data_IF_459022765149
#
_entry.id   IF_459022765149
#
_cell.length_a   1.000
_cell.length_b   1.000
_cell.length_c   1.000
_cell.angle_alpha   90.00
_cell.angle_beta   90.00
_cell.angle_gamma   90.00
#
_symmetry.space_group_name_H-M   'P 1'
#
loop_
_entity.id
_entity.type
_entity.pdbx_description
1 polymer ?
#
# COMPACT_ATOMS: atom_id res chain seq x y z
N UNK A 1 -3.17 -23.19 -6.70
CA UNK A 1 -1.73 -22.32 -6.89
C UNK A 1 -0.83 -22.79 -7.12
N UNK A 2 -0.17 -22.65 -7.91
CA UNK A 2 1.26 -23.06 -7.85
C UNK A 2 2.48 -22.67 -7.39
N UNK A 3 3.40 -23.27 -6.64
CA UNK A 3 4.98 -22.75 -5.67
C UNK A 3 5.09 -21.76 -6.14
N UNK A 4 5.84 -20.93 -7.29
CA UNK A 4 5.94 -19.60 -7.47
C UNK A 4 5.21 -18.61 -7.17
N UNK A 5 3.61 -19.00 -6.79
CA UNK A 5 2.65 -18.08 -5.84
C UNK A 5 2.85 -17.80 -4.40
N UNK A 6 3.69 -19.15 -3.98
CA UNK A 6 3.85 -19.27 -2.44
C UNK A 6 4.54 -18.29 -2.22
N UNK A 7 5.95 -18.56 -2.90
CA UNK A 7 7.55 -18.10 -2.97
C UNK A 7 7.45 -16.54 -3.43
N UNK A 8 6.43 -15.69 -4.43
CA UNK A 8 5.79 -14.53 -4.31
C UNK A 8 5.78 -13.90 -3.35
N UNK A 9 4.40 -14.44 -2.79
CA UNK A 9 3.78 -13.80 -1.71
C UNK A 9 4.24 -14.30 -0.15
N UNK A 10 5.11 -15.15 -0.13
CA UNK A 10 5.89 -14.67 1.11
C UNK A 10 7.13 -14.31 1.33
N UNK A 11 7.69 -14.08 -0.48
CA UNK A 11 8.77 -12.72 -0.56
C UNK A 11 8.04 -11.72 -0.49
N UNK A 12 7.13 -11.12 -0.78
CA UNK A 12 6.28 -9.99 -0.61
C UNK A 12 6.13 -9.74 0.76
N UNK A 13 5.34 -10.92 1.80
CA UNK A 13 5.41 -10.24 3.45
C UNK A 13 6.38 -10.04 3.61
N UNK A 14 7.79 -10.88 3.78
CA UNK A 14 8.82 -10.57 4.53
C UNK A 14 9.30 -9.37 4.01
N UNK A 15 9.16 -8.96 2.96
CA UNK A 15 9.89 -7.41 2.58
C UNK A 15 8.81 -6.45 3.28
N UNK A 16 7.53 -6.65 3.06
CA UNK A 16 6.95 -5.44 3.82
C UNK A 16 7.04 -6.14 5.57
N UNK A 17 7.26 -6.86 5.97
CA UNK A 17 7.51 -6.99 7.47
C UNK A 17 9.28 -5.84 7.80
N UNK A 18 10.17 -6.30 7.23
CA UNK A 18 11.44 -6.21 7.36
C UNK A 18 11.38 -4.53 7.07
N UNK A 19 10.35 -3.60 6.09
CA UNK A 19 10.16 -2.75 5.73
C UNK A 19 9.69 -2.24 7.03
N UNK A 20 8.73 -2.71 7.54
CA UNK A 20 7.87 -1.78 9.13
C UNK A 20 8.71 -2.18 10.07
N UNK A 21 9.02 -3.13 10.71
CA UNK A 21 10.61 -3.28 11.53
C UNK A 21 11.51 -2.10 11.69
N UNK A 22 12.08 -1.96 9.91
CA UNK A 22 13.09 -1.58 10.18
C UNK A 22 12.97 0.12 10.74
N UNK A 23 11.71 0.48 9.78
CA UNK A 23 11.61 2.03 9.67
C UNK A 23 10.83 2.56 11.10
N UNK A 24 10.14 1.30 11.86
CA UNK A 24 9.34 1.40 13.08
C UNK A 24 10.44 1.46 13.98
N UNK A 25 11.44 0.80 14.17
CA UNK A 25 12.46 1.03 15.28
C UNK A 25 13.43 2.17 15.25
N UNK A 26 14.42 2.35 13.71
CA UNK A 26 15.00 3.98 13.58
C UNK A 26 13.96 4.91 14.17
N UNK A 27 12.70 5.04 13.99
CA UNK A 27 11.76 5.97 14.26
C UNK A 27 11.48 6.73 16.15
N UNK A 28 11.73 4.87 16.32
CA UNK A 28 11.60 4.70 17.71
C UNK A 28 12.85 5.00 18.77
N UNK A 29 14.02 4.68 17.99
CA UNK A 29 15.44 4.78 18.30
C UNK A 29 15.93 6.32 18.69
N UNK A 30 15.30 7.11 17.74
CA UNK A 30 15.65 8.53 17.38
C UNK A 30 14.49 9.38 18.32
N UNK A 31 13.62 9.09 18.41
CA UNK A 31 12.77 9.67 18.92
C UNK A 31 13.04 9.46 20.79
N UNK A 32 13.46 8.17 21.10
CA UNK A 32 14.25 8.14 22.58
C UNK A 32 14.96 8.89 22.58
N UNK A 33 16.05 9.03 21.87
CA UNK A 33 17.13 10.06 22.01
C UNK A 33 17.06 11.25 21.78
N UNK A 34 16.57 11.84 21.15
CA UNK A 34 16.17 13.11 20.70
C UNK A 34 15.39 13.98 21.26
N UNK A 35 13.81 13.12 22.20
CA UNK A 35 12.60 13.08 22.64
C UNK A 35 12.32 13.93 21.58
N UNK A 36 11.74 14.20 20.67
CA UNK A 36 11.41 14.66 19.54
C UNK A 36 10.66 14.22 18.56
N UNK A 37 9.48 14.36 18.75
CA UNK A 37 8.56 14.06 17.79
C UNK A 37 8.85 14.47 16.22
N UNK A 38 9.21 15.54 15.91
CA UNK A 38 9.36 15.88 15.02
C UNK A 38 10.56 15.41 13.86
N UNK A 39 11.65 15.16 14.78
CA UNK A 39 13.01 14.72 14.34
C UNK A 39 12.27 13.15 14.04
N UNK A 40 11.85 12.32 14.93
CA UNK A 40 11.32 10.73 14.40
C UNK A 40 10.39 11.11 13.45
N UNK A 41 9.21 11.82 13.03
CA UNK A 41 8.66 12.30 11.66
C UNK A 41 9.35 12.14 10.35
N UNK A 42 10.18 12.67 10.41
CA UNK A 42 11.08 12.63 9.00
C UNK A 42 11.59 11.13 8.31
N UNK A 43 11.78 10.42 8.88
CA UNK A 43 12.27 9.09 8.55
C UNK A 43 10.49 8.43 7.75
N UNK A 44 9.48 8.58 8.54
CA UNK A 44 9.07 7.68 7.08
C UNK A 44 8.29 9.09 6.30
N UNK A 45 8.70 10.21 6.37
CA UNK A 45 8.30 11.41 5.50
C UNK A 45 9.52 11.20 4.85
N UNK A 46 11.10 11.02 4.15
CA UNK A 46 12.14 10.65 3.78
C UNK A 46 11.34 9.44 2.72
N UNK A 47 10.69 8.47 3.52
CA UNK A 47 10.75 7.07 3.20
C UNK A 47 9.65 7.61 2.03
N UNK A 48 8.61 7.85 2.45
CA UNK A 48 7.12 8.14 1.17
C UNK A 48 7.90 9.44 -0.20
N UNK A 49 8.63 10.12 -0.09
CA UNK A 49 9.06 11.17 -0.74
C UNK A 49 10.25 10.22 -1.78
N UNK A 50 11.20 9.49 -0.70
CA UNK A 50 12.20 8.43 -2.15
C UNK A 50 11.28 7.47 -2.84
N UNK A 51 10.45 6.82 -2.31
CA UNK A 51 9.43 6.06 -2.69
C UNK A 51 8.67 6.76 -3.91
N UNK A 52 7.75 8.08 -3.82
CA UNK A 52 7.13 8.45 -4.63
C UNK A 52 8.18 9.20 -5.93
N UNK A 53 9.75 9.66 -5.82
CA UNK A 53 10.81 9.92 -6.30
C UNK A 53 11.00 8.47 -7.33
N UNK A 54 11.16 7.64 -6.61
CA UNK A 54 11.85 6.55 -7.03
C UNK A 54 10.26 5.70 -8.31
N UNK A 55 9.19 5.63 -7.45
CA UNK A 55 7.97 5.50 -8.50
C UNK A 55 7.84 6.17 -9.66
N UNK A 56 8.27 7.46 -9.77
CA UNK A 56 7.90 8.42 -11.11
C UNK A 56 9.50 8.44 -11.86
N UNK A 57 10.76 7.50 -11.26
CA UNK A 57 11.54 7.08 -12.23
C UNK A 57 11.36 5.36 -12.17
N UNK A 58 10.90 4.83 -12.06
CA UNK A 58 10.28 3.43 -12.06
C UNK A 58 10.51 2.44 -13.21
N UNK A 59 9.88 3.35 -14.47
CA UNK A 59 9.32 2.89 -15.74
C UNK A 59 10.55 3.32 -16.55
N UNK A 60 10.95 4.67 -16.83
CA UNK A 60 12.40 4.81 -16.92
C UNK A 60 13.99 3.78 -16.84
N UNK A 61 14.05 3.23 -15.80
CA UNK A 61 14.97 2.79 -15.26
C UNK A 61 14.44 1.09 -15.93
N UNK A 62 13.35 0.76 -15.54
CA UNK A 62 12.85 -0.46 -16.42
C UNK A 62 13.02 -0.67 -17.55
N UNK A 63 13.19 0.46 -18.45
CA UNK A 63 13.15 0.30 -19.69
C UNK A 63 14.62 0.22 -19.90
N UNK A 64 15.79 0.76 -19.17
CA UNK A 64 16.55 0.83 -19.35
C UNK A 64 18.11 -0.41 -18.34
N UNK A 65 17.59 -0.66 -17.49
CA UNK A 65 17.71 -1.95 -17.35
C UNK A 65 17.18 -3.23 -17.33
N UNK A 66 16.08 -3.54 -17.94
CA UNK A 66 15.40 -4.54 -18.23
C UNK A 66 14.45 -4.64 -16.61
N UNK A 67 13.01 -5.18 -16.44
CA UNK A 67 12.44 -5.70 -15.07
C UNK A 67 13.14 -6.56 -14.24
N UNK A 68 13.56 -7.71 -15.22
CA UNK A 68 14.37 -8.55 -14.61
C UNK A 68 15.61 -8.12 -13.82
N UNK A 69 16.40 -7.84 -14.26
CA UNK A 69 18.03 -7.19 -13.88
C UNK A 69 17.75 -6.26 -12.82
N UNK A 70 16.45 -5.78 -12.91
CA UNK A 70 16.35 -4.43 -11.47
C UNK A 70 15.78 -5.10 -10.25
N UNK A 71 14.89 -6.63 -10.81
CA UNK A 71 14.52 -7.43 -9.37
C UNK A 71 15.14 -8.20 -8.93
N UNK A 72 16.85 -8.81 -9.83
CA UNK A 72 17.26 -9.11 -9.27
C UNK A 72 18.52 -8.17 -8.49
N UNK A 73 19.21 -6.75 -8.88
CA UNK A 73 20.48 -6.61 -8.21
C UNK A 73 19.84 -5.28 -7.70
N UNK A 74 18.77 -5.18 -7.68
CA UNK A 74 18.58 -3.29 -6.92
C UNK A 74 18.07 -4.27 -5.25
N UNK A 75 17.69 -5.35 -5.21
CA UNK A 75 16.75 -6.05 -3.31
C UNK A 75 18.39 -6.64 -3.23
N UNK A 76 19.42 -7.34 -3.84
CA UNK A 76 21.02 -7.36 -3.65
C UNK A 76 21.75 -5.82 -2.95
N UNK A 77 21.73 -5.11 -3.64
CA UNK A 77 22.59 -3.46 -3.51
C UNK A 77 21.26 -3.19 -2.10
N UNK A 78 19.90 -3.37 -1.83
CA UNK A 78 19.50 -3.05 -1.14
C UNK A 78 19.63 -3.82 0.48
N UNK A 79 20.07 -5.07 0.41
CA UNK A 79 20.30 -6.49 1.55
C UNK A 79 21.86 -5.26 2.25
N UNK A 80 22.49 -5.18 0.97
CA UNK A 80 24.05 -4.29 1.60
C UNK A 80 23.94 -3.44 1.97
N UNK A 81 23.51 -2.52 1.73
CA UNK A 81 23.03 -0.85 2.16
C UNK A 81 22.69 -1.51 3.58
N UNK A 82 21.61 -2.03 3.98
CA UNK A 82 20.52 -2.54 5.24
C UNK A 82 21.73 -3.01 5.86
N UNK A 83 22.51 -3.64 5.63
CA UNK A 83 23.70 -4.50 6.54
C UNK A 83 24.15 -3.40 7.15
N UNK A 84 25.09 -2.69 5.83
CA UNK A 84 26.37 -1.86 6.50
C UNK A 84 25.38 -0.52 7.38
N UNK A 85 24.41 -0.40 7.12
CA UNK A 85 23.34 0.53 7.75
C UNK A 85 23.05 0.13 9.51
N UNK A 86 22.81 -1.18 9.57
CA UNK A 86 22.53 -2.04 10.94
C UNK A 86 24.03 -1.81 11.38
N UNK A 87 25.20 -2.65 10.88
CA UNK A 87 26.75 -2.61 11.84
C UNK A 87 27.23 -1.81 11.62
N UNK A 88 26.78 -0.35 11.33
CA UNK A 88 27.17 1.33 11.79
C UNK A 88 26.54 2.11 12.30
N UNK A 89 24.79 1.47 12.94
CA UNK A 89 24.42 2.19 13.22
C UNK A 89 24.42 3.15 14.67
N UNK A 90 25.93 2.91 15.29
CA UNK A 90 26.01 3.67 16.57
C UNK A 90 26.94 4.91 15.43
N UNK A 91 27.60 4.66 14.44
CA UNK A 91 28.13 5.85 14.17
C UNK A 91 27.30 6.69 13.43
N UNK A 92 26.13 5.74 12.76
CA UNK A 92 25.31 7.03 11.74
C UNK A 92 24.50 8.14 12.95
N UNK A 93 24.18 7.81 14.19
CA UNK A 93 23.00 8.16 15.24
C UNK A 93 24.42 8.91 15.88
N UNK A 94 25.49 9.28 15.77
CA UNK A 94 26.39 9.94 16.27
C UNK A 94 26.55 11.40 15.11
N UNK A 95 26.58 10.68 13.88
CA UNK A 95 26.22 11.99 12.69
C UNK A 95 25.22 11.48 11.78
N UNK A 96 24.12 12.37 12.10
CA UNK A 96 22.86 12.50 11.54
C UNK A 96 22.93 12.83 9.69
N UNK A 97 23.73 13.34 9.09
CA UNK A 97 24.33 13.54 7.86
C UNK A 97 23.96 12.39 7.27
N UNK A 98 24.90 11.53 7.50
CA UNK A 98 25.37 10.05 7.08
C UNK A 98 23.85 9.02 7.49
N UNK A 99 23.64 9.44 8.47
CA UNK A 99 22.14 8.73 8.85
C UNK A 99 21.16 8.61 7.82
N UNK A 100 20.67 10.05 7.90
CA UNK A 100 20.08 10.56 6.67
C UNK A 100 19.95 10.10 5.17
N UNK A 101 21.50 9.92 4.60
CA UNK A 101 21.86 9.72 3.82
C UNK A 101 21.99 8.40 3.13
N UNK A 102 22.21 7.67 4.00
CA UNK A 102 21.76 6.22 4.09
C UNK A 102 20.58 5.80 4.25
N UNK A 103 19.95 6.19 5.18
CA UNK A 103 18.35 5.96 4.85
C UNK A 103 17.63 6.20 3.72
N UNK A 104 18.20 7.72 2.99
CA UNK A 104 17.53 7.89 1.59
C UNK A 104 17.89 6.85 0.83
N UNK A 105 19.05 6.31 0.79
CA UNK A 105 19.93 5.28 -0.20
C UNK A 105 18.69 4.54 -0.08
N UNK A 106 18.31 3.40 0.80
CA UNK A 106 17.96 2.47 1.10
C UNK A 106 16.49 2.55 0.81
N UNK A 107 15.60 3.84 1.14
CA UNK A 107 14.74 3.85 0.92
C UNK A 107 14.26 4.38 -0.77
N UNK A 108 14.52 5.02 -1.47
CA UNK A 108 14.71 4.94 -2.70
C UNK A 108 14.68 3.30 -3.34
N UNK A 109 15.50 2.57 -3.44
CA UNK A 109 15.13 0.95 -3.76
C UNK A 109 14.30 0.47 -3.71
N UNK A 110 13.66 1.04 -2.53
CA UNK A 110 11.88 0.24 -2.12
C UNK A 110 10.82 0.77 -3.18
N UNK A 111 11.31 2.39 -3.64
CA UNK A 111 10.00 2.43 -4.57
C UNK A 111 10.42 2.22 -6.38
N UNK A 112 12.18 1.53 -6.64
CA UNK A 112 11.79 1.14 -7.58
C UNK A 112 11.15 0.07 -8.23
N UNK A 113 11.65 -1.07 -6.55
CA UNK A 113 10.63 -2.30 -7.23
C UNK A 113 10.05 -1.99 -6.95
N UNK A 114 8.62 -1.48 -6.18
CA UNK A 114 7.33 -1.75 -6.01
C UNK A 114 6.64 -2.09 -6.78
N UNK A 115 6.25 -1.09 -7.87
CA UNK A 115 5.87 -1.49 -9.07
C UNK A 115 6.07 -2.54 -10.00
N UNK A 116 7.24 -3.20 -9.91
CA UNK A 116 7.75 -3.97 -10.68
C UNK A 116 7.14 -5.19 -10.01
N UNK A 117 7.41 -5.36 -8.98
CA UNK A 117 6.90 -6.54 -8.10
C UNK A 117 5.18 -6.38 -7.96
N UNK A 118 4.29 -5.39 -7.92
CA UNK A 118 2.88 -5.63 -8.22
C UNK A 118 2.27 -6.39 -10.13
N UNK A 119 3.39 -5.31 -10.25
CA UNK A 119 3.40 -6.34 -11.68
C UNK A 119 3.49 -7.76 -12.31
N UNK A 120 3.95 -8.45 -11.10
CA UNK A 120 4.21 -9.47 -11.23
C UNK A 120 2.91 -11.33 -11.01
N UNK A 121 2.03 -10.63 -10.06
CA UNK A 121 0.82 -11.31 -9.70
C UNK A 121 0.31 -11.89 -11.21
N UNK A 122 -0.14 -11.29 -12.40
CA UNK A 122 -0.68 -11.64 -13.23
C UNK A 122 -0.09 -13.01 -14.01
N UNK A 123 1.35 -12.93 -13.85
CA UNK A 123 2.46 -13.86 -14.36
C UNK A 123 2.46 -15.49 -14.03
N UNK A 124 1.99 -15.11 -12.36
CA UNK A 124 1.67 -16.39 -11.24
C UNK A 124 1.12 -17.14 -11.64
N UNK A 125 -0.68 -16.91 -12.15
CA UNK A 125 -2.03 -17.57 -12.30
C UNK A 125 -2.60 -17.07 -13.58
N UNK A 126 -3.29 -18.21 -13.79
CA UNK A 126 -4.34 -17.83 -15.13
C UNK A 126 -5.24 -16.16 -14.55
N UNK A 127 -5.85 -15.83 -15.47
CA UNK A 127 -6.42 -14.29 -15.14
C UNK A 127 -8.10 -15.02 -14.61
N UNK A 128 -8.26 -16.67 -14.91
CA UNK A 128 -9.52 -16.92 -14.12
C UNK A 128 -8.99 -17.38 -12.54
N UNK A 129 -8.20 -16.86 -11.98
CA UNK A 129 -7.28 -17.38 -10.76
C UNK A 129 -7.15 -15.65 -10.18
N UNK A 130 -6.95 -14.98 -10.63
CA UNK A 130 -6.56 -13.68 -10.02
C UNK A 130 -7.41 -13.07 -9.14
N UNK A 131 -8.66 -13.54 -8.47
CA UNK A 131 -9.14 -12.74 -7.83
C UNK A 131 -8.70 -13.50 -6.40
N UNK A 132 -8.91 -14.86 -6.49
CA UNK A 132 -8.47 -15.90 -5.50
C UNK A 132 -6.87 -15.91 -5.08
N UNK A 133 -6.16 -15.41 -6.11
CA UNK A 133 -4.31 -14.73 -5.65
C UNK A 133 -4.40 -13.49 -4.95
N UNK A 134 -5.39 -12.68 -5.67
CA UNK A 134 -4.95 -11.49 -5.10
C UNK A 134 -5.62 -11.54 -3.50
N UNK A 135 -7.06 -11.85 -3.31
CA UNK A 135 -7.63 -12.31 -1.67
C UNK A 135 -6.78 -12.89 -1.38
N UNK A 136 -6.23 -13.67 -1.43
CA UNK A 136 -4.91 -14.57 -0.63
C UNK A 136 -3.78 -14.11 -0.24
N UNK A 137 -3.35 -13.22 -1.24
CA UNK A 137 -2.37 -12.72 -0.96
C UNK A 137 -2.53 -11.40 -0.07
N UNK A 138 -3.55 -10.44 -0.03
CA UNK A 138 -3.98 -9.84 0.85
C UNK A 138 -4.06 -10.05 2.22
N UNK A 139 -4.47 -11.15 2.25
CA UNK A 139 -4.95 -12.29 4.17
C UNK A 139 -3.59 -12.16 4.47
N UNK A 140 -2.71 -12.41 3.81
CA UNK A 140 -0.96 -12.32 4.76
C UNK A 140 -0.52 -11.06 4.58
N UNK A 141 -0.74 -10.09 3.59
CA UNK A 141 -0.26 -8.43 3.60
C UNK A 141 -1.08 -7.61 4.95
N UNK A 142 -2.29 -7.94 5.36
CA UNK A 142 -2.91 -7.40 5.94
C UNK A 142 -2.24 -8.17 7.68
N UNK A 143 -2.14 -9.28 7.61
CA UNK A 143 -1.66 -9.76 8.75
C UNK A 143 0.00 -9.62 9.45
N UNK A 144 0.59 -9.39 8.42
CA UNK A 144 2.15 -8.61 8.43
C UNK A 144 1.64 -7.58 9.01
N UNK A 145 1.30 -6.73 8.29
CA UNK A 145 0.88 -5.50 8.62
C UNK A 145 0.33 -4.86 10.09
N UNK A 146 -0.55 -5.98 10.59
CA UNK A 146 -0.72 -5.89 12.30
C UNK A 146 -0.29 -6.34 12.84
N UNK A 147 0.85 -6.90 12.51
CA UNK A 147 2.21 -7.70 13.75
C UNK A 147 2.90 -6.72 13.59
N UNK A 148 2.76 -6.00 12.10
CA UNK A 148 4.61 -5.37 12.24
C UNK A 148 3.91 -3.80 13.22
N UNK A 149 3.08 -3.28 13.07
CA UNK A 149 2.94 -1.76 13.10
C UNK A 149 2.33 -2.12 15.16
N UNK A 150 1.85 -3.33 15.28
CA UNK A 150 1.03 -3.58 16.38
C UNK A 150 2.24 -3.95 17.78
N UNK A 151 3.44 -4.69 17.03
CA UNK A 151 3.94 -5.51 18.36
C UNK A 151 5.86 -4.73 17.83
N UNK A 152 6.11 -3.67 16.81
CA UNK A 152 7.73 -3.43 16.83
C UNK A 152 7.90 -2.44 18.31
N UNK A 153 7.19 -1.68 18.56
CA UNK A 153 7.63 -1.00 19.69
C UNK A 153 7.81 -2.10 21.03
N UNK A 154 7.02 -3.28 21.28
CA UNK A 154 7.17 -4.01 22.21
C UNK A 154 8.10 -5.28 22.07
N UNK A 155 8.42 -5.16 20.53
CA UNK A 155 9.99 -6.22 20.16
C UNK A 155 10.85 -5.60 20.31
N UNK A 156 10.73 -4.11 20.33
CA UNK A 156 12.39 -3.32 20.36
C UNK A 156 12.54 -3.23 21.89
N UNK A 157 11.99 -2.91 23.15
CA UNK A 157 11.89 -3.15 24.06
C UNK A 157 12.16 -4.76 24.81
N UNK A 158 11.85 -5.58 23.97
CA UNK A 158 11.95 -7.00 24.74
C UNK A 158 13.59 -7.42 23.94
N UNK A 159 13.65 -6.96 22.56
CA UNK A 159 15.09 -7.86 22.00
C UNK A 159 15.98 -6.86 21.78
N UNK A 160 15.77 -5.41 21.89
CA UNK A 160 16.81 -4.37 21.66
C UNK A 160 16.87 -4.21 20.16
N UNK A 161 16.66 -2.56 19.67
CA UNK A 161 16.94 -2.23 18.36
C UNK A 161 17.59 -2.69 17.49
N UNK A 162 18.78 -3.36 18.15
CA UNK A 162 20.61 -4.06 17.06
C UNK A 162 19.73 -5.07 16.60
N UNK A 163 19.25 -6.04 17.63
CA UNK A 163 18.84 -7.43 17.03
C UNK A 163 17.39 -7.19 16.14
N UNK A 164 16.65 -6.35 16.30
CA UNK A 164 14.98 -6.14 15.34
C UNK A 164 15.87 -5.31 14.03
N UNK A 165 16.98 -4.63 13.93
CA UNK A 165 17.57 -4.39 12.59
C UNK A 165 18.11 -5.47 11.82
N UNK A 166 18.97 -6.57 12.36
CA UNK A 166 19.32 -7.64 12.17
C UNK A 166 18.40 -8.88 11.98
N UNK A 167 17.27 -8.63 12.41
CA UNK A 167 16.36 -9.57 12.40
C UNK A 167 15.24 -8.84 10.81
N UNK A 168 15.36 -7.39 10.77
CA UNK A 168 15.09 -7.14 9.51
C UNK A 168 16.01 -7.33 8.09
N UNK A 169 17.11 -7.62 8.07
CA UNK A 169 18.03 -7.87 7.38
C UNK A 169 18.13 -9.01 7.22
N UNK A 170 17.84 -10.36 7.90
CA UNK A 170 17.71 -11.53 7.48
C UNK A 170 16.44 -11.74 6.83
N UNK A 171 15.24 -11.18 7.47
CA UNK A 171 14.09 -10.86 6.42
C UNK A 171 14.01 -10.41 5.34
N UNK A 172 14.81 -9.29 4.60
CA UNK A 172 14.94 -9.06 3.38
C UNK A 172 16.13 -10.18 2.24
N UNK A 173 16.99 -10.65 3.25
CA UNK A 173 17.35 -11.95 2.49
C UNK A 173 16.74 -13.01 2.53
N UNK A 174 15.76 -13.73 2.98
CA UNK A 174 14.87 -14.54 3.15
C UNK A 174 13.96 -13.98 1.88
N UNK A 175 13.73 -13.08 1.66
CA UNK A 175 12.56 -12.29 0.83
C UNK A 175 13.25 -12.76 -0.27
N UNK A 176 14.38 -12.14 -0.69
CA UNK A 176 15.09 -12.38 -2.07
C UNK A 176 15.16 -13.43 -2.37
N UNK A 177 15.90 -14.63 -1.48
CA UNK A 177 15.85 -15.94 -1.32
C UNK A 177 14.56 -16.55 -2.24
N UNK A 178 13.26 -16.34 -1.58
CA UNK A 178 12.06 -16.87 -2.07
C UNK A 178 11.59 -16.17 -3.19
N UNK A 179 12.40 -15.13 -3.67
CA UNK A 179 11.55 -14.52 -4.82
C UNK A 179 12.39 -14.95 -6.18
N UNK A 180 13.55 -15.73 -5.88
CA UNK A 180 14.29 -16.28 -7.29
C UNK A 180 13.54 -17.04 -8.30
N UNK A 181 13.00 -18.23 -7.73
CA UNK A 181 11.70 -18.88 -8.99
C UNK A 181 11.09 -18.42 -9.52
N UNK A 182 10.78 -17.28 -8.99
CA UNK A 182 9.92 -16.07 -9.79
C UNK A 182 10.57 -15.17 -11.06
N UNK A 183 11.38 -15.57 -10.65
CA UNK A 183 12.50 -14.58 -12.00
C UNK A 183 12.68 -15.44 -13.19
N UNK A 184 12.27 -16.01 -13.20
CA UNK A 184 11.76 -17.77 -14.31
C UNK A 184 10.78 -17.11 -15.45
N UNK A 185 9.74 -16.42 -14.61
CA UNK A 185 8.50 -16.13 -15.39
C UNK A 185 8.58 -14.62 -16.13
N UNK A 186 9.44 -13.83 -15.62
CA UNK A 186 9.80 -12.35 -16.00
C UNK A 186 10.41 -12.96 -17.05
N UNK A 187 10.17 -12.53 -18.66
CA UNK A 187 10.95 -12.48 -19.96
C UNK A 187 11.56 -11.66 -20.06
N UNK A 188 12.34 -11.41 -20.34
CA UNK A 188 13.42 -10.36 -21.04
C UNK A 188 13.10 -10.02 -22.51
N UNK A 189 12.64 -8.60 -22.72
CA UNK A 189 12.09 -8.29 -24.30
C UNK A 189 13.83 -7.53 -24.69
N UNK A 190 13.77 -8.48 -25.71
CA UNK A 190 15.27 -7.88 -26.66
C UNK A 190 15.12 -6.78 -27.37
N UNK A 191 15.05 -5.65 -26.49
CA UNK A 191 15.44 -4.49 -26.49
C UNK A 191 16.52 -3.80 -27.68
N UNK A 192 15.34 -4.35 -28.85
CA UNK A 192 15.99 -3.76 -30.29
C UNK A 192 14.98 -2.50 -30.83
N UNK A 193 14.50 -1.47 -30.00
CA UNK A 193 14.44 -0.10 -30.59
C UNK A 193 14.72 0.67 -29.68
N UNK A 194 15.70 2.01 -30.13
CA UNK A 194 16.17 3.25 -29.88
C UNK A 194 15.22 3.82 -29.96
N UNK A 195 13.90 4.07 -29.72
CA UNK A 195 12.71 4.59 -29.38
C UNK A 195 13.01 5.85 -28.32
N UNK A 196 12.93 6.95 -28.78
CA UNK A 196 13.25 8.25 -27.93
C UNK A 196 12.69 8.01 -26.28
N UNK A 197 14.13 8.54 -25.62
CA UNK A 197 14.35 7.94 -23.93
C UNK A 197 13.08 9.17 -23.27
N UNK A 198 13.03 10.19 -23.46
CA UNK A 198 11.90 11.22 -22.81
C UNK A 198 10.49 10.71 -22.93
N UNK A 199 9.81 10.53 -24.20
CA UNK A 199 8.40 9.97 -24.35
C UNK A 199 8.13 8.57 -23.63
N UNK A 200 9.13 8.21 -23.16
CA UNK A 200 8.64 6.43 -22.07
C UNK A 200 7.97 6.95 -20.89
N UNK A 201 8.65 7.87 -20.18
CA UNK A 201 7.68 8.36 -18.61
C UNK A 201 6.19 8.71 -18.71
N UNK A 202 5.85 8.94 -20.18
CA UNK A 202 4.94 9.38 -20.15
C UNK A 202 3.90 8.14 -20.59
N UNK A 203 4.04 6.98 -21.47
CA UNK A 203 3.61 5.35 -21.48
C UNK A 203 2.38 4.80 -20.43
N UNK A 204 2.88 4.95 -19.51
CA UNK A 204 1.79 4.85 -18.23
C UNK A 204 0.52 6.02 -18.38
N UNK A 205 0.68 7.18 -18.03
CA UNK A 205 -0.09 8.07 -18.47
C UNK A 205 -0.72 7.86 -19.32
N UNK A 206 -0.53 7.80 -20.15
CA UNK A 206 -1.19 7.53 -21.29
C UNK A 206 -2.14 6.33 -21.58
N UNK A 207 -1.85 5.36 -21.47
CA UNK A 207 -2.49 4.50 -20.84
C UNK A 207 -3.47 4.29 -19.82
N UNK A 208 -3.09 4.82 -18.62
CA UNK A 208 -4.64 5.85 -18.27
C UNK A 208 -5.31 6.77 -18.59
N UNK A 209 -4.69 7.49 -19.68
CA UNK A 209 -5.63 8.40 -20.64
C UNK A 209 -7.10 8.12 -20.88
N UNK A 210 -6.07 7.26 -22.12
CA UNK A 210 -6.52 6.44 -23.57
C UNK A 210 -7.49 5.07 -23.31
N UNK A 211 -7.45 4.22 -22.29
CA UNK A 211 -7.87 3.33 -21.66
C UNK A 211 -8.98 3.98 -20.61
N UNK A 212 -10.72 4.15 -21.19
CA UNK A 212 -11.53 4.39 -20.07
C UNK A 212 -11.51 3.59 -18.95
N UNK A 213 -12.05 2.18 -18.93
CA UNK A 213 -11.45 1.14 -17.81
C UNK A 213 -10.37 1.58 -16.72
N UNK A 214 -8.99 1.66 -17.13
CA UNK A 214 -8.03 2.45 -16.41
C UNK A 214 -8.06 2.85 -16.05
N UNK A 215 -8.80 4.58 -16.65
CA UNK A 215 -8.82 5.30 -16.21
C UNK A 215 -9.65 5.70 -14.95
N UNK A 216 -11.41 5.15 -15.04
CA UNK A 216 -12.11 4.76 -13.98
C UNK A 216 -11.30 4.60 -12.64
N UNK A 217 -10.47 3.21 -13.37
CA UNK A 217 -10.25 2.36 -11.58
C UNK A 217 -9.22 3.66 -11.25
N UNK A 218 -8.13 4.32 -11.89
CA UNK A 218 -7.44 5.28 -11.13
C UNK A 218 -8.23 6.55 -10.80
N UNK A 219 -9.34 7.03 -11.10
CA UNK A 219 -10.01 7.85 -10.26
C UNK A 219 -10.16 7.59 -9.54
N UNK A 220 -10.89 5.93 -9.13
CA UNK A 220 -11.44 5.45 -7.80
C UNK A 220 -10.56 5.14 -6.84
N UNK A 221 -9.40 5.10 -7.66
CA UNK A 221 -8.22 4.65 -6.57
C UNK A 221 -8.04 6.02 -6.21
N UNK A 222 -7.54 7.44 -6.62
CA UNK A 222 -7.57 8.57 -6.19
C UNK A 222 -8.34 8.76 -5.17
N UNK A 223 -9.58 9.34 -5.76
CA UNK A 223 -10.77 9.50 -4.61
C UNK A 223 -10.30 8.48 -2.91
N UNK A 224 -10.31 7.04 -3.20
CA UNK A 224 -10.11 6.12 -2.12
C UNK A 224 -8.91 6.70 -1.35
N UNK A 225 -7.98 7.05 -1.90
CA UNK A 225 -7.00 7.57 -1.26
C UNK A 225 -6.83 8.50 -0.55
N UNK A 226 -7.54 9.91 -1.15
CA UNK A 226 -7.82 11.16 -0.58
C UNK A 226 -9.01 10.46 0.87
N UNK A 227 -9.53 9.72 0.79
CA UNK A 227 -10.61 9.52 2.00
C UNK A 227 -10.00 8.32 3.23
N UNK A 228 -9.04 7.69 2.19
CA UNK A 228 -8.03 7.31 3.23
C UNK A 228 -7.25 7.79 4.15
N UNK A 229 -7.14 8.81 3.80
CA UNK A 229 -6.74 9.94 4.87
C UNK A 229 -6.85 10.87 5.60
N UNK A 230 -8.24 9.90 5.83
CA UNK A 230 -9.45 10.37 7.30
C UNK A 230 -9.18 9.33 8.37
N UNK A 231 -8.54 8.37 8.21
CA UNK A 231 -7.87 7.05 8.98
C UNK A 231 -6.65 7.29 9.78
N UNK A 232 -6.00 8.82 9.40
CA UNK A 232 -4.66 8.81 9.94
C UNK A 232 -4.34 9.21 11.05
N UNK A 233 -3.88 8.66 11.93
CA UNK A 233 -3.32 8.90 13.75
C UNK A 233 -4.52 9.70 14.05
N UNK A 234 -3.57 10.76 14.45
CA UNK A 234 -4.33 12.25 15.06
C UNK A 234 -5.94 12.10 14.93
N UNK A 235 -6.92 12.04 13.85
CA UNK A 235 -7.87 12.11 13.30
C UNK A 235 -8.94 11.23 14.26
N UNK A 236 -7.95 9.92 14.00
CA UNK A 236 -8.85 8.51 14.92
C UNK A 236 -8.45 9.21 16.35
N UNK A 237 -7.31 9.37 16.47
CA UNK A 237 -7.36 10.06 18.43
C UNK A 237 -8.22 10.53 18.53
N UNK A 238 -8.52 11.97 17.81
CA UNK A 238 -8.84 12.93 18.12
C UNK A 238 -10.79 12.17 18.70
N UNK A 239 -11.07 11.30 17.34
CA UNK A 239 -12.56 10.92 17.13
C UNK A 239 -12.67 10.20 18.67
N UNK A 240 -12.21 9.50 18.78
CA UNK A 240 -11.88 8.61 20.26
C UNK A 240 -11.84 9.38 21.58
N UNK A 241 -11.02 10.08 21.41
CA UNK A 241 -11.25 10.73 22.62
C UNK A 241 -12.60 12.05 22.76
N UNK A 242 -12.42 12.71 21.99
CA UNK A 242 -13.41 13.85 21.79
C UNK A 242 -15.12 13.41 21.85
N UNK A 243 -15.19 12.32 20.90
CA UNK A 243 -16.35 11.69 20.19
C UNK A 243 -17.06 10.81 21.21
N UNK A 244 -16.17 9.58 21.24
CA UNK A 244 -16.32 8.52 21.81
C UNK A 244 -16.10 8.72 23.60
N UNK A 245 -15.46 9.77 23.95
CA UNK A 245 -14.93 10.29 25.26
C UNK A 245 -14.25 8.64 25.89
N UNK A 246 -13.43 7.96 25.56
CA UNK A 246 -12.56 6.69 25.85
C UNK A 246 -10.89 7.43 25.77
N UNK A 247 -10.24 6.57 26.51
CA UNK A 247 -8.83 6.79 26.27
C UNK A 247 -8.07 6.63 25.09
N UNK A 248 -7.10 6.94 24.96
CA UNK A 248 -6.00 6.77 23.64
C UNK A 248 -5.79 5.11 23.61
N UNK A 249 -5.76 4.36 23.86
CA UNK A 249 -5.74 2.86 23.90
C UNK A 249 -7.12 2.46 23.06
N UNK A 250 -8.34 2.75 22.91
CA UNK A 250 -9.08 2.74 22.05
C UNK A 250 -8.75 3.19 20.61
N UNK A 251 -7.79 3.43 20.10
CA UNK A 251 -7.16 4.08 19.34
C UNK A 251 -6.52 2.99 18.99
N UNK A 252 -5.78 2.12 19.49
CA UNK A 252 -4.84 0.96 18.95
C UNK A 252 -6.63 -0.32 18.89
N UNK A 253 -7.37 -0.11 19.34
CA UNK A 253 -8.45 -1.03 19.66
C UNK A 253 -9.00 -0.99 18.16
N UNK A 254 -9.48 0.16 17.61
CA UNK A 254 -10.13 0.98 16.28
C UNK A 254 -8.87 0.15 15.21
N UNK A 255 -7.99 0.53 15.14
CA UNK A 255 -6.69 -0.08 13.92
C UNK A 255 -6.91 -1.90 13.34
N UNK A 256 -6.76 -2.36 15.36
CA UNK A 256 -6.75 -3.82 15.25
C UNK A 256 -8.04 -4.22 14.77
N UNK A 257 -9.67 -3.98 15.09
CA UNK A 257 -10.71 -3.96 14.36
C UNK A 257 -10.76 -4.02 13.16
N UNK A 258 -9.84 -2.77 12.25
CA UNK A 258 -10.30 -2.35 11.09
C UNK A 258 -8.95 -3.68 10.54
N UNK A 259 -8.26 -3.98 10.81
CA UNK A 259 -7.31 -4.82 10.28
C UNK A 259 -7.94 -6.56 10.50
N UNK A 260 -8.32 -6.79 11.58
CA UNK A 260 -9.05 -7.90 11.62
C UNK A 260 -9.84 -7.99 10.79
N UNK A 261 -10.81 -7.23 10.84
CA UNK A 261 -11.80 -7.06 9.29
C UNK A 261 -11.69 -7.44 7.96
N UNK A 262 -10.47 -6.22 7.85
CA UNK A 262 -9.56 -6.68 6.17
C UNK A 262 -8.88 -8.23 5.62
N UNK A 263 -8.39 -8.62 7.31
CA UNK A 263 -8.20 -10.04 7.01
C UNK A 263 -9.82 -11.39 7.05
N UNK A 264 -10.51 -11.11 7.52
CA UNK A 264 -11.83 -11.64 7.03
C UNK A 264 -12.42 -10.99 5.55
N UNK A 265 -11.74 -10.15 5.66
CA UNK A 265 -12.16 -10.05 4.26
C UNK A 265 -11.73 -10.49 2.81
N UNK A 266 -10.35 -10.51 3.52
CA UNK A 266 -9.59 -11.54 2.20
C UNK A 266 -10.01 -12.74 2.08
N UNK A 267 -10.28 -13.36 3.53
CA UNK A 267 -10.63 -14.89 3.57
C UNK A 267 -12.08 -14.67 2.93
N UNK A 268 -12.81 -13.97 3.15
CA UNK A 268 -14.12 -14.02 2.11
C UNK A 268 -14.01 -13.87 0.76
N UNK A 269 -13.24 -12.86 0.56
CA UNK A 269 -13.27 -12.42 -1.22
C UNK A 269 -12.28 -14.35 -1.68
N UNK A 270 -11.55 -14.75 -0.80
CA UNK A 270 -11.01 -16.02 -1.53
C UNK A 270 -12.09 -17.06 -0.89
N UNK A 271 -13.02 -17.05 -0.71
CA UNK A 271 -14.33 -18.05 -0.30
C UNK A 271 -15.13 -17.81 -1.86
N UNK A 272 -15.42 -16.73 -1.99
CA UNK A 272 -16.24 -15.80 -2.67
C UNK A 272 -15.64 -15.70 -4.30
N UNK A 273 -14.61 -16.55 -4.43
CA UNK A 273 -13.55 -16.10 -5.64
C UNK A 273 -14.34 -15.99 -7.21
N UNK A 274 -14.76 -17.14 -7.38
CA UNK A 274 -15.76 -17.39 -8.59
C UNK A 274 -16.73 -16.40 -8.82
N UNK A 275 -17.63 -16.07 -7.93
CA UNK A 275 -18.63 -15.00 -7.92
C UNK A 275 -18.16 -13.71 -8.18
N UNK A 276 -16.87 -13.58 -7.76
CA UNK A 276 -15.94 -11.97 -7.64
C UNK A 276 -15.52 -11.73 -8.99
N UNK A 277 -14.84 -13.02 -9.34
CA UNK A 277 -13.98 -13.29 -10.73
C UNK A 277 -15.23 -12.82 -11.80
N UNK A 278 -16.76 -13.43 -11.87
CA UNK A 278 -17.42 -13.21 -13.04
C UNK A 278 -18.31 -11.54 -12.77
N UNK A 279 -18.54 -10.89 -11.88
CA UNK A 279 -19.18 -9.48 -11.30
C UNK A 279 -17.97 -8.77 -10.80
N UNK A 280 -16.37 -8.44 -11.11
CA UNK A 280 -15.63 -7.39 -10.52
C UNK A 280 -15.84 -6.36 -10.50
N UNK A 281 -16.57 -5.82 -11.26
CA UNK A 281 -16.75 -4.10 -11.10
C UNK A 281 -18.53 -4.17 -10.32
N UNK A 282 -19.75 -5.10 -10.28
CA UNK A 282 -20.72 -5.25 -9.13
C UNK A 282 -19.66 -5.34 -7.51
N UNK A 283 -18.61 -6.21 -7.67
CA UNK A 283 -18.14 -6.25 -6.17
C UNK A 283 -17.30 -5.00 -5.98
N UNK A 284 -16.12 -4.59 -6.67
CA UNK A 284 -15.87 -3.33 -6.35
C UNK A 284 -17.26 -2.30 -6.23
N UNK A 285 -17.96 -1.94 -7.17
CA UNK A 285 -19.02 -1.08 -6.93
C UNK A 285 -19.77 -0.85 -5.11
N UNK A 286 -20.11 -2.41 -5.24
CA UNK A 286 -21.09 -2.96 -3.65
C UNK A 286 -19.71 -2.86 -2.70
N UNK A 287 -18.47 -2.88 -3.10
CA UNK A 287 -17.61 -2.75 -1.05
C UNK A 287 -17.53 -0.98 -1.20
N UNK A 288 -16.86 -0.34 -2.69
CA UNK A 288 -17.32 0.87 -1.94
C UNK A 288 -18.03 1.67 -1.44
N UNK A 289 -19.19 0.95 -2.18
CA UNK A 289 -20.90 1.60 -1.69
C UNK A 289 -21.01 1.41 0.11
N UNK A 290 -20.53 -0.04 0.43
CA UNK A 290 -20.79 -0.52 1.58
C UNK A 290 -19.98 0.49 2.46
N UNK A 291 -18.66 0.58 2.37
CA UNK A 291 -17.70 0.93 2.68
C UNK A 291 -18.10 2.57 3.22
N UNK A 292 -18.46 3.11 1.99
CA UNK A 292 -18.85 4.46 2.80
C UNK A 292 -19.94 4.50 3.35
N UNK A 293 -21.01 3.62 3.24
CA UNK A 293 -22.11 4.16 4.40
C UNK A 293 -21.36 3.94 5.37
N UNK A 294 -20.94 2.82 6.05
CA UNK A 294 -20.42 2.60 7.40
C UNK A 294 -19.24 3.34 7.77
N UNK A 295 -18.77 4.19 6.68
CA UNK A 295 -18.20 5.54 7.24
C UNK A 295 -18.48 6.26 8.01
N UNK A 296 -20.19 6.92 7.06
CA UNK A 296 -20.92 7.78 7.65
C UNK A 296 -21.49 6.89 8.86
N UNK A 297 -21.84 5.88 9.11
CA UNK A 297 -22.56 5.35 10.29
C UNK A 297 -21.63 5.76 11.56
N UNK A 298 -20.12 5.10 11.30
CA UNK A 298 -19.07 5.21 11.72
C UNK A 298 -19.15 6.96 12.55
N UNK A 299 -19.19 8.20 11.61
CA UNK A 299 -18.43 10.02 11.98
C UNK A 299 -20.07 9.98 12.91
N UNK A 300 -21.10 9.41 12.46
CA UNK A 300 -23.01 9.56 13.26
C UNK A 300 -22.77 8.75 14.76
N UNK A 301 -21.96 7.66 15.22
CA UNK A 301 -21.97 7.00 16.44
C UNK A 301 -21.46 7.77 17.19
N UNK A 302 -21.36 7.42 18.24
CA UNK A 302 -20.96 7.60 19.68
C UNK A 302 -20.35 6.58 20.91
N UNK A 303 -21.14 5.62 20.53
CA UNK A 303 -20.65 4.02 21.15
C UNK A 303 -19.76 3.21 20.70
N UNK A 304 -18.56 3.32 22.05
CA UNK A 304 -17.19 2.75 21.66
C UNK A 304 -17.73 1.50 20.81
N UNK A 305 -18.31 0.69 21.00
CA UNK A 305 -18.33 -0.66 20.96
C UNK A 305 -18.77 -0.79 19.60
N UNK A 306 -19.97 0.40 19.11
CA UNK A 306 -20.46 -0.04 17.67
C UNK A 306 -19.45 0.66 16.47
N UNK A 307 -18.66 1.75 17.40
CA UNK A 307 -17.38 1.93 16.50
C UNK A 307 -16.76 0.29 16.16
N UNK A 308 -15.54 0.08 17.00
CA UNK A 308 -15.29 -1.29 16.70
C UNK A 308 -16.08 -2.26 15.72
N UNK A 309 -17.49 -2.45 15.75
CA UNK A 309 -18.39 -3.18 15.22
C UNK A 309 -17.94 -3.12 13.56
N UNK A 310 -18.35 -1.31 13.37
CA UNK A 310 -18.01 -0.78 12.40
C UNK A 310 -17.20 -0.71 11.65
N UNK A 311 -15.78 -0.55 12.43
CA UNK A 311 -14.47 -0.84 12.18
C UNK A 311 -14.30 -2.32 11.27
N UNK A 312 -14.29 -3.08 11.61
CA UNK A 312 -14.62 -4.73 11.61
C UNK A 312 -15.31 -4.95 10.16
N UNK A 313 -16.31 -4.54 9.79
CA UNK A 313 -17.64 -4.47 8.61
C UNK A 313 -16.88 -3.74 7.75
N UNK A 314 -16.23 -2.54 7.41
CA UNK A 314 -15.82 -2.02 7.22
C UNK A 314 -14.52 -2.35 5.97
N UNK A 315 -13.84 -3.91 7.15
CA UNK A 315 -12.60 -4.19 6.04
C UNK A 315 -12.73 -5.04 5.08
N UNK A 316 -13.88 -6.24 5.44
CA UNK A 316 -14.91 -6.59 4.09
C UNK A 316 -15.51 -5.97 2.87
N UNK A 317 -16.08 -4.85 3.37
CA UNK A 317 -16.08 -4.04 2.38
C UNK A 317 -15.06 -3.58 1.49
N UNK A 318 -14.28 -3.02 2.23
CA UNK A 318 -12.82 -2.50 1.73
C UNK A 318 -12.19 -3.80 1.13
N UNK A 319 -11.93 -4.66 1.72
CA UNK A 319 -10.81 -5.72 0.51
C UNK A 319 -11.23 -6.24 -0.59
N UNK A 320 -12.94 -6.69 -0.10
CA UNK A 320 -13.41 -7.12 -1.37
C UNK A 320 -13.47 -6.41 -2.90
N UNK A 321 -13.27 -4.81 -2.31
CA UNK A 321 -13.17 -3.97 -2.86
C UNK A 321 -11.77 -3.23 -3.86
N UNK A 322 -10.70 -3.88 -3.17
CA UNK A 322 -9.30 -3.57 -3.46
C UNK A 322 -8.96 -4.54 -4.36
N UNK A 323 -9.75 -6.03 -3.85
CA UNK A 323 -9.29 -7.13 -4.69
C UNK A 323 -9.46 -7.16 -6.26
N UNK A 324 -11.20 -6.71 -5.95
CA UNK A 324 -11.60 -6.42 -7.26
C UNK A 324 -11.10 -5.44 -8.70
N UNK A 325 -10.83 -4.17 -7.76
CA UNK A 325 -10.15 -2.93 -8.63
C UNK A 325 -8.94 -3.28 -9.26
N UNK A 326 -8.26 -4.13 -8.20
CA UNK A 326 -6.69 -4.86 -8.45
C UNK A 326 -6.72 -6.16 -9.58
N UNK A 327 -7.98 -6.59 -9.93
CA UNK A 327 -8.11 -7.71 -10.90
C UNK A 327 -8.65 -7.05 -12.14
N UNK A 328 -9.00 -6.17 -11.89
CA UNK A 328 -9.73 -5.23 -13.05
C UNK A 328 -8.34 -5.02 -13.88
N UNK A 329 -7.72 -4.12 -13.18
CA UNK A 329 -6.47 -3.51 -13.38
C UNK A 329 -5.25 -4.41 -14.06
N UNK A 330 -5.23 -5.79 -13.63
CA UNK A 330 -4.17 -6.70 -14.05
C UNK A 330 -4.98 -7.41 -15.50
N UNK A 331 -6.46 -7.62 -15.77
CA UNK A 331 -6.98 -7.81 -16.70
C UNK A 331 -6.36 -7.23 -17.74
N UNK A 332 -6.82 -5.80 -17.70
CA UNK A 332 -7.08 -4.61 -18.69
C UNK A 332 -6.19 -4.51 -19.35
N UNK A 333 -5.09 -4.72 -18.42
CA UNK A 333 -3.49 -3.94 -18.52
C UNK A 333 -2.73 -5.14 -19.33
N UNK A 334 -1.95 -4.81 -20.67
CA UNK A 334 -1.20 -6.33 -20.82
C UNK A 334 0.20 -6.05 -20.06
N UNK A 335 0.37 -7.36 -20.09
CA UNK A 335 1.80 -7.45 -18.38
C UNK A 335 2.75 -6.65 -18.84
N UNK A 336 3.34 -6.73 -20.36
CA UNK A 336 4.64 -5.64 -20.26
C UNK A 336 4.37 -4.22 -19.43
N UNK A 337 3.11 -4.00 -19.85
CA UNK A 337 3.07 -2.33 -19.48
C UNK A 337 2.88 -1.92 -17.99
N UNK A 338 2.06 -3.18 -17.23
CA UNK A 338 1.57 -3.36 -16.15
C UNK A 338 2.33 -2.26 -15.14
N UNK A 339 3.28 -2.36 -14.90
CA UNK A 339 4.61 -1.94 -14.27
C UNK A 339 4.87 -0.09 -14.67
N UNK A 340 4.61 0.29 -15.05
CA UNK A 340 4.25 1.90 -15.95
C UNK A 340 3.02 2.08 -15.39
N UNK A 341 1.75 1.28 -15.47
CA UNK A 341 0.51 1.94 -14.68
C UNK A 341 0.63 1.95 -13.64
N UNK A 342 0.89 0.84 -13.38
CA UNK A 342 1.44 0.70 -11.87
C UNK A 342 2.04 1.95 -11.04
N UNK A 343 3.14 2.78 -11.76
CA UNK A 343 4.27 3.31 -11.23
C UNK A 343 3.13 4.77 -11.49
N UNK A 344 2.84 4.90 -12.31
CA UNK A 344 1.48 5.88 -12.56
C UNK A 344 0.34 6.61 -11.35
N UNK A 345 -0.19 5.43 -11.38
CA UNK A 345 -1.25 5.31 -10.27
C UNK A 345 -0.16 5.65 -8.53
N UNK A 346 1.21 5.07 -8.44
CA UNK A 346 1.43 5.17 -7.19
C UNK A 346 1.88 6.58 -7.07
N UNK A 347 2.40 7.12 -7.78
CA UNK A 347 2.36 9.04 -7.62
C UNK A 347 1.31 9.61 -7.55
N UNK A 348 0.34 9.42 -8.50
CA UNK A 348 -1.08 9.99 -8.14
C UNK A 348 -1.17 9.48 -6.78
N UNK A 349 -1.82 8.09 -6.45
CA UNK A 349 -2.01 7.26 -4.94
C UNK A 349 -1.29 8.71 -3.82
N UNK A 350 0.22 8.88 -3.94
CA UNK A 350 1.11 9.23 -3.22
C UNK A 350 0.59 10.91 -2.82
N UNK A 351 0.61 11.58 -4.31
CA UNK A 351 0.68 13.00 -3.80
C UNK A 351 -0.98 13.18 -3.57
N UNK A 352 -2.27 12.24 -3.67
CA UNK A 352 -3.71 12.81 -3.17
C UNK A 352 -3.51 12.44 -1.37
N UNK A 353 -2.94 11.46 -1.29
CA UNK A 353 -2.73 10.84 0.25
C UNK A 353 -2.07 12.62 1.20
N UNK A 354 -0.55 12.92 0.54
CA UNK A 354 -0.04 13.70 1.13
C UNK A 354 -0.78 15.02 1.22
N UNK A 355 -1.61 15.14 0.02
CA UNK A 355 -2.25 16.64 -0.05
C UNK A 355 -3.77 16.31 0.88
N UNK A 356 -4.33 15.07 0.90
CA UNK A 356 -5.36 14.86 1.98
C UNK A 356 -5.38 15.27 3.15
N UNK A 357 -3.89 14.37 3.80
CA UNK A 357 -3.37 14.88 5.03
C UNK A 357 -3.22 16.08 5.67
N UNK A 358 -3.12 17.19 4.39
CA UNK A 358 -2.82 18.29 5.00
C UNK A 358 -4.03 18.98 5.59
N UNK A 359 -5.19 18.95 4.39
CA UNK A 359 -6.84 19.36 4.23
C UNK A 359 -7.46 18.84 5.16
N UNK A 360 -6.84 17.08 5.68
CA UNK A 360 -7.90 16.61 6.87
C UNK A 360 -7.59 16.90 7.97
N UNK A 361 -5.84 17.66 7.87
CA UNK A 361 -5.54 18.08 9.24
C UNK A 361 -6.57 19.61 9.68
N UNK A 362 -6.29 20.25 9.01
CA UNK A 362 -7.16 21.33 8.91
C UNK A 362 -8.64 22.16 8.82
N UNK A 363 -9.21 20.68 8.74
CA UNK A 363 -10.58 20.22 8.95
C UNK A 363 -10.84 20.00 10.39
N UNK A 364 -10.23 18.90 10.78
CA UNK A 364 -10.39 18.47 11.78
C UNK A 364 -9.86 19.41 13.49
N UNK A 365 -9.60 20.69 12.61
CA UNK A 365 -9.00 21.19 13.84
C UNK A 365 -10.31 22.29 14.27
N UNK A 366 -10.81 22.59 12.97
CA UNK A 366 -12.10 23.70 12.66
C UNK A 366 -13.25 23.34 12.93
N UNK A 367 -13.41 21.81 12.43
CA UNK A 367 -14.43 21.61 12.06
C UNK A 367 -14.97 19.82 13.25
N UNK A 368 -14.01 19.14 13.32
CA UNK A 368 -13.83 18.37 14.37
C UNK A 368 -14.00 17.03 13.49
N UNK A 369 -13.02 15.76 14.02
CA UNK A 369 -13.00 14.52 13.73
C UNK A 369 -14.20 13.91 13.00
N UNK A 370 -15.47 14.33 13.58
CA UNK A 370 -17.03 13.58 12.99
C UNK A 370 -17.13 14.27 12.07
N UNK A 371 -16.54 15.30 11.65
CA UNK A 371 -17.03 16.00 10.58
C UNK A 371 -16.34 15.76 9.13
N UNK A 372 -14.77 15.48 9.59
CA UNK A 372 -13.69 14.92 8.30
C UNK A 372 -14.66 13.25 8.22
N UNK A 373 -14.79 12.33 9.44
CA UNK A 373 -15.69 11.24 9.05
C UNK A 373 -16.67 11.18 8.01
N UNK A 374 -17.33 12.15 8.26
CA UNK A 374 -18.65 11.92 7.39
C UNK A 374 -18.70 12.99 5.80
N UNK A 375 -17.82 13.78 5.69
CA UNK A 375 -17.17 14.35 4.86
C UNK A 375 -17.32 13.31 3.95
N UNK A 376 -16.02 12.36 3.80
CA UNK A 376 -14.96 11.71 3.40
C UNK A 376 -15.95 10.47 3.06
N UNK A 377 -16.45 10.08 3.82
CA UNK A 377 -17.76 8.85 3.90
C UNK A 377 -19.07 9.43 2.71
N UNK A 378 -18.84 10.63 2.38
CA UNK A 378 -20.11 11.20 1.63
C UNK A 378 -19.43 11.49 0.24
N UNK A 379 -18.01 11.38 0.11
CA UNK A 379 -16.95 12.15 -0.92
C UNK A 379 -16.82 10.55 -1.77
N UNK A 380 -16.69 9.57 -0.73
CA UNK A 380 -16.33 8.12 -1.39
C UNK A 380 -17.53 7.51 -1.80
N UNK A 381 -18.66 7.85 -1.66
CA UNK A 381 -20.38 7.50 -1.70
C UNK A 381 -20.34 7.91 -3.48
N UNK A 382 -20.26 9.52 -3.23
CA UNK A 382 -20.37 9.94 -4.80
C UNK A 382 -19.17 9.72 -5.72
N UNK A 383 -18.06 9.33 -5.41
CA UNK A 383 -17.28 8.40 -6.66
C UNK A 383 -17.69 7.33 -7.15
N UNK A 384 -17.90 6.76 -5.81
CA UNK A 384 -18.78 5.23 -6.19
C UNK A 384 -19.69 5.18 -7.14
N UNK A 385 -20.36 6.20 -6.90
CA UNK A 385 -21.88 6.53 -7.58
C UNK A 385 -21.47 6.96 -8.94
N UNK A 386 -20.68 8.04 -9.34
CA UNK A 386 -19.99 8.09 -10.70
C UNK A 386 -19.61 6.94 -11.59
N UNK A 387 -18.65 6.58 -10.80
CA UNK A 387 -17.74 5.41 -11.16
C UNK A 387 -18.82 4.03 -12.24
N UNK A 388 -19.90 4.08 -11.36
CA UNK A 388 -20.79 3.34 -11.03
C UNK A 388 -21.94 3.19 -12.27
N UNK A 389 -22.08 4.88 -12.93
CA UNK A 389 -22.65 5.23 -14.03
C UNK A 389 -21.72 5.57 -15.36
N UNK A 390 -20.71 5.95 -14.92
CA UNK A 390 -19.62 5.67 -16.09
C UNK A 390 -19.78 4.54 -16.57
N UNK A 391 -19.96 3.21 -15.76
CA UNK A 391 -19.12 1.85 -16.21
C UNK A 391 -20.64 1.60 -16.87
N UNK A 392 -21.86 1.61 -16.69
CA UNK A 392 -22.99 1.48 -17.06
C UNK A 392 -23.31 1.93 -18.30
N UNK A 393 -23.03 3.23 -19.29
CA UNK A 393 -22.91 3.75 -20.14
C UNK A 393 -22.09 2.78 -20.96
N UNK A 394 -21.11 3.07 -20.98
CA UNK A 394 -19.88 2.01 -20.90
C UNK A 394 -20.17 0.74 -21.72
N UNK A 395 -20.82 -0.33 -21.05
CA UNK A 395 -21.41 -1.80 -21.21
C UNK A 395 -22.50 -1.33 -22.17
N UNK A 396 -23.01 -0.34 -22.57
CA UNK A 396 -24.07 -0.20 -23.15
C UNK A 396 -23.55 0.53 -24.59
N UNK A 397 -22.43 1.18 -24.70
CA UNK A 397 -22.13 1.16 -25.98
C UNK A 397 -21.79 -0.03 -26.55
N UNK A 398 -21.29 -0.95 -26.17
CA UNK A 398 -20.91 -2.23 -26.09
C UNK A 398 -21.41 -3.57 -26.69
N UNK A 399 -22.98 -2.99 -26.19
CA UNK A 399 -23.42 -3.87 -26.61
C UNK A 399 -24.12 -3.40 -27.35
#
# INVERSE_FOLDING_TARGET
>A
MGNKFWCYTGSKSLLMLSDILFLMTITLVIYQDTQSVAYAAVFPLIRTLCQLLAGLLSPVLTDLFQAKRLLKWVPLLRIGMLVVFTTQFDFFQQHLVWLFSAFVLISITGGFISPLLQAIMPMLVPANQLVKANSTASVFYQSVQIAGYSFTGMLVLLIGPFYLMWASCFMIVLSYLLIIPVFSLIKQEDTVQKANKMNKFKDGWKIIWTNKTVRTLTFMDVCENIAGALWVGPVTLAFVTLVLKEGAEWWGYINAAYYIGAILGGLLAASLNQSIQKHLLLFMAAGSFIYAILTILFSLNSLPWLALLLCILMGPAYQIRDVSQQTILQTETPVHELSKVYSAQYVLSSMSVSLSIFFVGLIADTFGARFVYLLGGLFVLVCSGIAILAFIRQKKESS
#
